data_IF_479343370009
#
_entry.id   IF_479343370009
#
_cell.length_a   1.000
_cell.length_b   1.000
_cell.length_c   1.000
_cell.angle_alpha   90.00
_cell.angle_beta   90.00
_cell.angle_gamma   90.00
#
_symmetry.space_group_name_H-M   'P 1'
#
loop_
_entity.id
_entity.type
_entity.pdbx_description
1 polymer ?
#
# COMPACT_ATOMS: atom_id res chain seq x y z
N UNK A 1 15.42 7.23 12.48
CA UNK A 1 14.40 8.00 12.10
C UNK A 1 13.67 7.39 10.98
N UNK A 2 12.81 6.30 10.69
CA UNK A 2 11.31 5.94 9.60
C UNK A 2 10.55 6.89 9.77
N UNK A 3 9.67 7.01 8.66
CA UNK A 3 8.58 7.52 8.54
C UNK A 3 7.40 6.54 7.63
N UNK A 4 6.31 6.19 8.12
CA UNK A 4 5.60 5.47 7.31
C UNK A 4 4.41 6.13 6.79
N UNK A 5 4.05 6.45 5.69
CA UNK A 5 2.26 6.76 5.45
C UNK A 5 1.85 4.84 5.20
N UNK A 6 0.57 5.12 5.43
CA UNK A 6 -0.44 4.05 5.22
C UNK A 6 -1.66 4.39 4.84
N UNK A 7 -1.76 3.89 3.59
CA UNK A 7 -3.22 3.95 3.08
C UNK A 7 -3.67 2.81 3.08
N UNK A 8 -5.41 2.66 2.75
CA UNK A 8 -6.37 1.45 2.81
C UNK A 8 -7.11 1.34 1.52
N UNK A 9 -7.34 0.07 0.87
CA UNK A 9 -8.41 0.55 -0.33
C UNK A 9 -8.87 -0.63 0.01
N UNK A 10 -10.43 -1.19 -0.64
CA UNK A 10 -11.53 -2.55 -0.99
C UNK A 10 -10.91 -2.78 0.12
N UNK A 11 -11.85 -2.89 0.96
CA UNK A 11 -11.83 -4.17 2.32
C UNK A 11 -12.39 -5.73 1.74
N UNK A 12 -13.70 -5.24 0.75
CA UNK A 12 -14.52 -6.18 0.08
C UNK A 12 -14.18 -6.28 -1.06
N UNK A 13 -13.06 -6.47 -1.71
CA UNK A 13 -13.31 -6.84 -3.62
C UNK A 13 -13.26 -7.97 -3.69
N UNK A 14 -14.13 -8.65 -5.38
CA UNK A 14 -14.59 -9.32 -5.62
C UNK A 14 -13.32 -10.53 -5.14
N UNK A 15 -12.16 -10.17 -6.46
CA UNK A 15 -11.59 -11.70 -6.13
C UNK A 15 -10.07 -11.25 -5.00
N UNK A 16 -9.58 -9.97 -4.66
CA UNK A 16 -8.97 -9.66 -3.88
C UNK A 16 -9.62 -8.58 -2.72
N UNK A 17 -9.07 -8.50 -1.72
CA UNK A 17 -9.72 -7.79 -0.57
C UNK A 17 -8.19 -7.17 0.11
N UNK A 18 -8.45 -6.52 1.49
CA UNK A 18 -7.63 -6.12 2.16
C UNK A 18 -6.78 -5.14 1.92
N UNK A 19 -6.88 -4.55 1.02
CA UNK A 19 -5.65 -3.44 -0.01
C UNK A 19 -4.86 -2.31 1.34
N UNK A 20 -3.55 -2.67 1.33
CA UNK A 20 -2.73 -2.10 2.03
C UNK A 20 -1.89 -1.35 1.44
N UNK A 21 -1.22 -0.12 1.38
CA UNK A 21 -0.64 1.04 0.48
C UNK A 21 0.34 1.74 1.54
N UNK A 22 1.95 1.32 1.68
CA UNK A 22 2.63 2.55 1.89
C UNK A 22 4.01 2.75 1.87
N UNK A 23 4.45 4.07 1.96
CA UNK A 23 5.41 4.39 1.48
C UNK A 23 6.20 5.13 2.59
N UNK A 24 7.50 4.34 2.44
CA UNK A 24 8.18 4.41 3.53
C UNK A 24 9.82 5.66 3.74
N UNK A 25 10.32 6.69 4.21
CA UNK A 25 11.18 7.38 4.06
C UNK A 25 11.96 7.87 5.19
N UNK A 26 13.26 7.64 5.03
CA UNK A 26 14.10 7.56 6.17
C UNK A 26 14.27 9.62 6.41
N UNK A 27 14.47 9.64 7.58
CA UNK A 27 14.65 11.14 8.41
C UNK A 27 15.96 11.80 7.42
N UNK A 28 16.78 10.67 6.66
CA UNK A 28 17.83 11.86 5.55
C UNK A 28 16.99 11.84 4.46
N UNK A 29 16.36 11.29 4.21
CA UNK A 29 15.78 11.85 2.18
C UNK A 29 13.97 12.23 2.83
N UNK A 30 13.78 12.74 3.86
CA UNK A 30 12.31 13.50 4.55
C UNK A 30 12.10 14.35 3.64
N UNK A 31 13.02 15.31 3.81
CA UNK A 31 13.12 16.79 3.43
C UNK A 31 12.85 16.85 1.91
N UNK A 32 13.89 15.97 1.59
CA UNK A 32 14.13 16.24 0.40
C UNK A 32 12.49 15.49 -0.98
N UNK A 33 12.60 14.47 -0.41
CA UNK A 33 11.35 13.65 -0.90
C UNK A 33 9.58 14.44 -0.83
N UNK A 34 9.33 15.38 -0.01
CA UNK A 34 8.65 16.13 0.51
C UNK A 34 8.71 17.32 -0.43
N UNK A 35 9.75 17.77 -0.58
CA UNK A 35 9.85 18.71 -2.02
C UNK A 35 9.68 18.60 -3.16
N UNK A 36 10.36 17.40 -3.32
CA UNK A 36 10.11 16.63 -4.70
C UNK A 36 8.98 16.52 -5.27
N UNK A 37 7.91 16.44 -3.95
CA UNK A 37 6.31 15.74 -4.28
C UNK A 37 5.93 17.01 -4.09
N UNK A 38 6.03 18.08 -3.75
CA UNK A 38 5.29 19.43 -3.86
C UNK A 38 5.65 20.40 -5.23
N UNK A 39 7.09 20.35 -5.66
CA UNK A 39 7.29 20.86 -6.58
C UNK A 39 6.77 19.79 -7.91
N UNK A 40 6.34 18.83 -7.78
CA UNK A 40 5.92 17.75 -9.48
C UNK A 40 4.57 18.90 -9.14
N UNK A 41 3.23 18.73 -7.67
CA UNK A 41 1.94 19.03 -7.75
C UNK A 41 1.96 20.54 -7.96
N UNK A 42 3.02 21.52 -7.93
CA UNK A 42 3.24 22.46 -8.39
C UNK A 42 3.14 22.76 -9.86
N UNK A 43 4.22 22.32 -10.29
CA UNK A 43 4.33 21.85 -11.72
C UNK A 43 3.28 21.06 -12.60
N UNK A 44 2.49 20.29 -12.11
CA UNK A 44 1.08 20.03 -12.89
C UNK A 44 -0.02 20.70 -12.38
N UNK A 45 -0.05 21.66 -11.25
CA UNK A 45 -0.89 22.73 -11.27
C UNK A 45 -2.12 21.94 -10.72
N UNK A 46 -2.25 20.87 -9.58
CA UNK A 46 -3.45 20.40 -9.56
C UNK A 46 -3.22 20.94 -7.89
N UNK A 47 -4.71 21.74 -7.89
CA UNK A 47 -4.96 22.60 -6.54
C UNK A 47 -5.99 21.61 -5.56
N UNK A 48 -6.56 20.36 -6.28
CA UNK A 48 -7.65 19.81 -5.21
C UNK A 48 -6.54 18.39 -4.67
N UNK A 49 -7.26 17.45 -3.98
CA UNK A 49 -6.82 16.54 -3.34
C UNK A 49 -6.28 15.55 -4.52
N UNK A 50 -5.02 15.07 -4.70
CA UNK A 50 -4.73 13.57 -5.34
C UNK A 50 -5.56 12.33 -4.84
N UNK A 51 -6.53 11.77 -5.74
CA UNK A 51 -7.11 10.86 -5.34
C UNK A 51 -7.45 9.88 -6.96
N UNK A 52 -7.14 8.34 -6.72
CA UNK A 52 -7.32 7.58 -7.69
C UNK A 52 -8.33 7.50 -8.23
N UNK A 53 -9.66 8.04 -7.31
CA UNK A 53 -11.30 8.33 -7.90
C UNK A 53 -11.07 9.55 -9.01
N UNK A 54 -10.32 10.50 -8.61
CA UNK A 54 -10.25 11.74 -9.54
C UNK A 54 -9.46 11.67 -10.90
N UNK A 55 -9.11 10.93 -11.53
CA UNK A 55 -8.46 10.60 -12.59
C UNK A 55 -9.47 10.17 -13.31
N UNK A 56 -9.32 11.07 -15.05
CA UNK A 56 -10.19 11.55 -15.76
C UNK A 56 -9.46 11.57 -16.46
N UNK A 57 -9.92 12.23 -18.05
CA UNK A 57 -9.17 12.43 -19.29
C UNK A 57 -8.40 13.86 -18.89
N UNK A 58 -9.19 14.88 -18.43
CA UNK A 58 -8.29 16.23 -18.44
C UNK A 58 -7.25 16.14 -17.30
N UNK A 59 -7.29 15.50 -16.16
CA UNK A 59 -6.15 15.20 -15.24
C UNK A 59 -4.98 13.83 -15.63
N UNK A 60 -5.25 13.49 -16.46
CA UNK A 60 -4.11 12.38 -16.65
C UNK A 60 -3.06 12.27 -16.53
N UNK A 61 -2.73 13.39 -18.01
CA UNK A 61 -1.39 13.63 -18.09
C UNK A 61 -0.19 13.96 -16.87
N UNK A 62 -1.31 14.79 -15.65
CA UNK A 62 -0.84 15.47 -14.63
C UNK A 62 -0.54 14.08 -13.61
N UNK A 63 -1.36 13.23 -13.50
CA UNK A 63 -1.41 12.01 -12.71
C UNK A 63 0.06 10.95 -13.46
N UNK A 64 0.17 10.92 -14.61
CA UNK A 64 1.43 10.41 -15.24
C UNK A 64 2.82 11.21 -14.63
N UNK A 65 2.85 12.36 -14.65
CA UNK A 65 3.91 13.13 -13.74
C UNK A 65 4.10 12.83 -12.48
N UNK A 66 3.16 12.85 -11.95
CA UNK A 66 3.10 12.55 -10.36
C UNK A 66 3.32 10.96 -10.41
N UNK A 67 3.32 10.10 -10.97
CA UNK A 67 3.64 8.44 -10.94
C UNK A 67 4.98 8.66 -11.21
N UNK A 68 5.36 9.35 -12.30
CA UNK A 68 7.01 9.63 -12.83
C UNK A 68 7.85 9.86 -11.75
N UNK A 69 7.40 10.73 -11.16
CA UNK A 69 8.70 11.39 -10.01
C UNK A 69 8.19 10.17 -8.43
N UNK A 70 6.95 10.16 -8.34
CA UNK A 70 6.89 8.92 -7.15
C UNK A 70 7.83 7.41 -7.77
N UNK A 71 8.02 7.26 -8.48
CA UNK A 71 8.90 6.00 -8.96
C UNK A 71 10.54 6.59 -9.18
N UNK A 72 10.55 7.71 -9.65
CA UNK A 72 11.99 8.37 -9.82
C UNK A 72 12.61 8.51 -8.49
N UNK A 73 11.96 8.85 -7.55
CA UNK A 73 12.49 8.99 -6.05
C UNK A 73 12.66 6.99 -5.50
N UNK A 74 11.97 6.56 -5.73
CA UNK A 74 12.05 5.28 -5.57
C UNK A 74 13.13 4.20 -6.06
N UNK A 75 13.51 5.03 -7.32
CA UNK A 75 14.73 4.19 -7.88
C UNK A 75 15.61 4.76 -7.39
N UNK A 76 15.90 6.30 -7.03
CA UNK A 76 16.95 6.81 -6.49
C UNK A 76 17.12 6.03 -4.42
N UNK A 77 16.42 5.12 -4.71
CA UNK A 77 16.09 4.40 -2.82
C UNK A 77 15.92 5.86 -1.88
N UNK A 78 15.44 7.18 -2.52
CA UNK A 78 15.23 8.18 -1.49
C UNK A 78 13.52 7.36 -0.58
N UNK A 79 12.98 6.61 -1.35
CA UNK A 79 11.77 6.70 -0.57
C UNK A 79 11.18 4.64 -0.88
N UNK A 80 10.33 3.99 -0.13
CA UNK A 80 10.16 2.88 -0.59
C UNK A 80 8.73 2.35 -0.90
N UNK A 81 7.77 1.51 -1.70
CA UNK A 81 6.61 1.64 -2.06
C UNK A 81 6.42 0.33 -1.51
N UNK A 82 5.20 0.20 -0.40
CA UNK A 82 4.81 -1.14 -0.37
C UNK A 82 3.01 -1.16 -0.32
N UNK A 83 3.06 -2.68 -0.96
CA UNK A 83 1.54 -3.43 -1.65
C UNK A 83 1.07 -4.74 -0.58
N UNK A 84 0.11 -4.24 -0.11
CA UNK A 84 0.06 -5.46 0.73
C UNK A 84 -1.55 -5.93 0.23
N UNK A 85 -1.67 -7.28 0.10
CA UNK A 85 -3.18 -7.91 -0.21
C UNK A 85 -3.77 -8.90 -0.07
N UNK A 86 -4.98 -9.52 0.17
CA UNK A 86 -4.96 -10.68 0.38
C UNK A 86 -6.36 -11.63 -0.77
N UNK A 87 -6.22 -12.60 -1.68
CA UNK A 87 -6.41 -12.85 -2.40
C UNK A 87 -7.59 -13.65 -2.04
N UNK A 88 -8.82 -13.52 -2.31
CA UNK A 88 -9.85 -14.43 -1.11
C UNK A 88 -10.39 -15.59 -1.85
N UNK A 89 -9.54 -16.14 -2.57
CA UNK A 89 -9.65 -17.74 -2.95
C UNK A 89 -8.79 -18.60 -1.62
N UNK A 90 -8.23 -17.65 -0.67
CA UNK A 90 -7.61 -18.50 0.73
C UNK A 90 -8.13 -17.74 1.77
N UNK A 91 -9.13 -18.73 1.96
CA UNK A 91 -10.18 -18.68 3.66
C UNK A 91 -9.55 -18.71 4.72
N UNK A 92 -9.10 -17.91 5.66
CA UNK A 92 -8.49 -18.50 6.89
C UNK A 92 -9.14 -19.64 7.63
N UNK A 93 -8.20 -20.13 8.14
CA UNK A 93 -8.79 -21.10 8.66
C UNK A 93 -8.53 -21.49 10.33
N UNK A 94 -9.09 -22.14 11.28
CA UNK A 94 -8.63 -21.89 12.61
C UNK A 94 -8.51 -21.01 13.58
N UNK A 95 -9.18 -20.31 12.98
CA UNK A 95 -9.19 -18.78 13.64
C UNK A 95 -10.39 -18.71 14.91
N UNK A 96 -9.90 -18.43 15.77
CA UNK A 96 -10.98 -18.33 16.76
C UNK A 96 -11.78 -16.94 17.07
N UNK A 97 -13.24 -16.88 17.35
CA UNK A 97 -13.78 -15.80 17.22
C UNK A 97 -13.27 -14.78 17.71
N UNK A 98 -12.56 -14.03 18.82
CA UNK A 98 -11.59 -12.86 19.03
C UNK A 98 -10.56 -12.29 17.89
N UNK A 99 -10.03 -13.68 17.16
CA UNK A 99 -9.06 -13.25 16.21
C UNK A 99 -9.50 -12.86 15.31
N UNK A 100 -10.80 -13.49 14.15
CA UNK A 100 -11.76 -12.87 13.20
C UNK A 100 -11.87 -11.35 14.03
N UNK A 101 -12.08 -11.03 14.87
CA UNK A 101 -12.56 -10.06 15.22
C UNK A 101 -11.32 -8.99 15.22
N UNK A 102 -10.15 -9.27 15.34
CA UNK A 102 -9.11 -8.72 15.46
C UNK A 102 -8.52 -8.90 14.00
N UNK A 103 -9.05 -9.39 12.80
CA UNK A 103 -8.31 -9.53 11.91
C UNK A 103 -8.12 -8.01 11.28
N UNK A 104 -8.48 -7.20 11.81
CA UNK A 104 -7.99 -5.95 10.75
C UNK A 104 -6.55 -5.71 11.39
N UNK A 105 -6.45 -5.24 12.72
CA UNK A 105 -5.63 -5.03 13.76
C UNK A 105 -3.88 -6.05 13.57
N UNK A 106 -4.72 -6.97 13.26
CA UNK A 106 -3.51 -8.16 13.17
C UNK A 106 -2.66 -8.01 11.27
N UNK A 107 -3.70 -7.62 10.62
CA UNK A 107 -2.85 -7.44 9.05
C UNK A 107 -2.51 -6.70 8.89
N UNK A 108 -2.79 -5.74 9.53
CA UNK A 108 -1.73 -3.49 9.63
C UNK A 108 -0.29 -4.28 10.29
N UNK A 109 -0.83 -4.75 11.50
CA UNK A 109 0.81 -5.39 11.92
C UNK A 109 1.60 -6.74 11.36
N UNK A 110 1.39 -7.36 10.45
CA UNK A 110 1.46 -7.97 9.41
C UNK A 110 2.22 -7.24 7.99
N UNK A 111 1.44 -6.37 7.99
CA UNK A 111 1.86 -5.26 6.73
C UNK A 111 3.10 -4.48 7.08
N UNK A 112 2.89 -3.98 8.51
CA UNK A 112 4.17 -2.83 8.68
C UNK A 112 5.22 -3.45 8.98
N UNK A 113 5.28 -4.79 9.68
CA UNK A 113 6.28 -5.57 10.03
C UNK A 113 7.20 -6.17 8.74
N UNK A 114 6.16 -7.21 8.17
CA UNK A 114 7.12 -8.04 7.00
C UNK A 114 7.05 -7.64 5.83
N UNK A 115 5.87 -6.69 5.26
CA UNK A 115 5.91 -5.89 4.13
C UNK A 115 7.14 -4.79 3.99
N UNK A 116 7.31 -4.35 4.85
CA UNK A 116 8.55 -3.26 5.00
C UNK A 116 9.56 -3.98 5.41
N UNK A 117 9.58 -5.04 5.44
CA UNK A 117 10.93 -6.10 5.72
C UNK A 117 11.67 -5.49 7.05
N UNK A 118 10.84 -4.52 8.51
CA UNK A 118 11.59 -3.91 9.33
C UNK A 118 12.66 -4.83 9.92
N UNK A 119 12.53 -6.15 10.27
CA UNK A 119 13.06 -7.15 10.86
C UNK A 119 14.59 -7.19 10.32
N UNK A 120 15.02 -6.66 8.92
CA UNK A 120 15.96 -7.19 8.20
C UNK A 120 16.55 -5.64 7.64
N UNK A 121 16.10 -4.76 8.29
CA UNK A 121 16.63 -3.04 8.54
C UNK A 121 18.13 -3.08 8.90
N UNK A 122 18.80 -2.48 8.65
CA UNK A 122 20.23 -2.46 8.88
C UNK A 122 20.51 -2.01 10.23
N UNK A 123 22.04 -2.13 10.52
CA UNK A 123 22.07 -1.69 11.61
C UNK A 123 21.76 -0.20 11.90
N UNK A 124 21.20 0.23 13.18
CA UNK A 124 21.37 2.00 13.22
C UNK A 124 20.23 2.41 11.91
N UNK A 125 19.70 1.74 11.46
CA UNK A 125 18.60 2.26 10.06
C UNK A 125 17.15 2.43 10.87
N UNK A 126 16.87 1.48 12.00
CA UNK A 126 15.44 1.52 12.56
C UNK A 126 15.58 1.65 13.96
N UNK A 127 15.86 2.61 14.92
CA UNK A 127 16.13 3.18 16.18
C UNK A 127 14.39 3.72 16.49
N UNK A 128 14.32 4.59 15.02
CA UNK A 128 12.85 5.34 15.49
C UNK A 128 11.66 5.16 14.47
N UNK A 129 10.41 4.96 14.92
CA UNK A 129 9.19 4.71 13.66
C UNK A 129 8.33 5.93 14.35
N UNK A 130 8.07 6.40 13.40
CA UNK A 130 6.40 7.33 12.72
C UNK A 130 5.86 6.36 11.97
N UNK A 131 4.62 6.47 12.25
CA UNK A 131 3.34 6.00 11.44
C UNK A 131 2.70 7.11 10.99
N UNK A 132 2.17 7.54 9.80
CA UNK A 132 0.48 8.54 9.77
C UNK A 132 0.01 7.91 8.84
N UNK A 133 -1.47 7.19 9.49
CA UNK A 133 -1.95 6.55 8.74
C UNK A 133 -3.40 7.62 8.20
N UNK A 134 -3.90 7.02 7.09
CA UNK A 134 -5.45 7.77 6.84
C UNK A 134 -6.51 7.58 8.02
N UNK A 135 -7.30 7.81 7.62
CA UNK A 135 -8.83 7.82 8.37
C UNK A 135 -8.56 6.37 8.45
N UNK A 136 -8.83 5.94 9.84
CA UNK A 136 -9.24 4.82 10.41
C UNK A 136 -10.85 4.48 10.74
N UNK A 137 -11.20 3.54 9.89
CA UNK A 137 -12.67 3.04 9.58
C UNK A 137 -13.22 2.77 11.30
N UNK A 138 -12.98 2.86 12.15
CA UNK A 138 -12.65 2.03 13.55
C UNK A 138 -13.50 2.89 14.39
N UNK A 139 -14.61 2.33 15.45
CA UNK A 139 -15.11 3.25 16.75
C UNK A 139 -14.01 4.09 17.55
N UNK A 140 -14.16 5.01 18.47
CA UNK A 140 -12.81 5.20 19.18
C UNK A 140 -12.24 4.24 20.00
N UNK A 141 -13.33 3.38 21.02
CA UNK A 141 -12.88 2.03 21.57
C UNK A 141 -11.63 1.03 20.84
N UNK A 142 -12.31 1.09 19.46
CA UNK A 142 -11.45 0.12 18.93
C UNK A 142 -10.08 0.40 18.19
N UNK A 143 -9.89 2.49 17.95
CA UNK A 143 -8.55 2.87 18.04
C UNK A 143 -7.80 3.03 18.43
N UNK A 144 -8.37 2.53 19.71
CA UNK A 144 -6.92 2.56 21.10
C UNK A 144 -6.73 1.37 21.08
N UNK A 145 -7.57 0.23 20.92
CA UNK A 145 -7.17 -1.34 20.70
C UNK A 145 -5.88 -1.25 19.73
N UNK A 146 -6.85 -0.94 18.74
CA UNK A 146 -5.52 -0.65 17.06
C UNK A 146 -4.22 -0.25 17.14
N UNK A 147 -4.16 1.10 18.16
CA UNK A 147 -2.57 1.74 18.13
C UNK A 147 -2.07 1.36 19.22
N UNK A 148 -2.84 0.29 20.62
CA UNK A 148 -2.00 -0.30 21.36
C UNK A 148 -1.47 -1.43 20.56
N UNK A 149 -2.07 -2.12 19.88
CA UNK A 149 -1.34 -3.53 18.62
C UNK A 149 -0.43 -3.25 18.07
N UNK A 150 -0.05 -1.95 17.28
CA UNK A 150 0.50 -1.88 16.26
C UNK A 150 1.78 -1.28 17.28
N UNK A 151 1.56 -0.46 18.44
CA UNK A 151 3.14 -0.27 19.40
C UNK A 151 3.25 -1.51 20.16
N UNK A 152 2.77 -2.66 19.98
CA UNK A 152 3.56 -4.04 20.08
C UNK A 152 4.63 -4.57 19.06
N UNK A 153 4.56 -3.56 17.88
CA UNK A 153 5.69 -4.02 17.10
C UNK A 153 7.36 -3.61 17.75
N UNK A 154 7.00 -2.48 18.88
CA UNK A 154 8.32 -2.39 19.35
C UNK A 154 8.41 -2.78 20.83
N UNK A 155 7.63 -3.98 21.12
CA UNK A 155 7.79 -5.28 21.90
C UNK A 155 8.42 -6.63 21.39
N UNK A 156 7.95 -6.48 20.17
CA UNK A 156 8.57 -7.71 19.18
C UNK A 156 10.31 -7.65 19.50
N UNK A 157 10.24 -8.95 19.51
CA UNK A 157 11.67 -9.82 20.08
C UNK A 157 12.49 -9.07 19.22
N UNK A 158 12.84 -8.99 18.29
CA UNK A 158 13.89 -8.76 16.72
C UNK A 158 13.98 -7.54 16.69
N UNK A 159 12.92 -6.47 16.79
CA UNK A 159 12.33 -5.61 16.28
C UNK A 159 13.09 -4.39 17.85
N UNK A 160 12.78 -5.28 18.91
CA UNK A 160 13.35 -4.88 20.29
C UNK A 160 14.67 -4.85 20.22
N UNK A 161 15.39 -6.15 19.74
CA UNK A 161 16.79 -6.08 19.45
C UNK A 161 17.70 -5.38 18.83
N UNK A 162 16.69 -4.61 17.84
CA UNK A 162 17.37 -3.90 16.93
C UNK A 162 17.63 -1.98 17.52
N UNK A 163 16.84 -1.89 18.79
CA UNK A 163 16.71 -1.02 19.36
C UNK A 163 15.75 -0.09 18.76
N UNK A 164 14.01 -0.69 18.19
CA UNK A 164 13.04 -0.08 17.63
C UNK A 164 12.45 0.73 18.79
N UNK A 165 12.09 2.01 18.76
CA UNK A 165 11.05 2.86 19.15
C UNK A 165 10.61 3.30 18.77
N UNK A 166 9.13 3.14 19.72
CA UNK A 166 7.69 4.18 19.04
C UNK A 166 7.31 4.94 19.91
N UNK A 167 7.28 6.42 19.94
CA UNK A 167 6.84 7.36 20.71
C UNK A 167 5.59 7.00 20.66
N UNK A 168 5.20 7.72 22.20
CA UNK A 168 3.64 7.96 22.59
C UNK A 168 2.97 8.25 21.23
N UNK A 169 3.35 9.50 20.54
CA UNK A 169 2.83 10.25 19.67
C UNK A 169 3.16 9.44 17.86
N UNK A 170 3.61 8.13 18.10
CA UNK A 170 4.34 8.02 16.83
C UNK A 170 3.42 7.33 16.10
N UNK A 171 2.14 7.18 16.64
CA UNK A 171 1.35 6.50 15.52
C UNK A 171 0.18 7.68 15.53
N UNK A 172 0.14 8.09 14.34
CA UNK A 172 -0.74 9.39 14.24
C UNK A 172 -1.74 9.49 13.32
N UNK A 173 -2.82 9.69 13.17
CA UNK A 173 -3.97 9.83 11.98
C UNK A 173 -4.37 11.20 11.81
N UNK A 174 -4.29 10.91 10.65
CA UNK A 174 -3.65 12.54 9.41
C UNK A 174 -4.73 12.56 8.81
N UNK A 175 -4.99 14.10 8.40
CA UNK A 175 -5.90 14.45 7.22
C UNK A 175 -5.00 14.57 5.76
N UNK A 176 -5.29 13.26 5.39
CA UNK A 176 -4.74 13.21 3.46
C UNK A 176 -4.48 13.95 2.44
N UNK A 177 -5.42 15.07 2.92
CA UNK A 177 -5.02 16.22 1.93
C UNK A 177 -3.77 17.27 2.30
N UNK A 178 -3.69 16.76 3.81
CA UNK A 178 -2.34 17.96 4.04
C UNK A 178 -0.77 16.80 4.08
N UNK A 179 -1.20 15.63 3.49
CA UNK A 179 0.32 14.45 3.37
C UNK A 179 -0.08 13.85 2.03
N UNK A 180 0.78 14.51 1.24
CA UNK A 180 1.20 14.42 -0.13
C UNK A 180 1.56 12.61 -0.47
N UNK A 181 2.20 11.93 0.43
CA UNK A 181 2.59 10.34 0.50
C UNK A 181 1.56 10.07 0.31
N UNK A 182 0.31 9.88 1.31
CA UNK A 182 -0.84 9.03 1.43
C UNK A 182 -1.24 9.39 -0.14
N UNK A 183 -1.53 10.92 -0.33
CA UNK A 183 -2.49 10.72 -1.58
C UNK A 183 -1.96 10.03 -2.93
N UNK A 184 -0.24 10.48 -3.11
CA UNK A 184 0.18 9.74 -4.36
C UNK A 184 0.13 8.26 -3.91
N UNK A 185 -0.14 7.77 -2.66
CA UNK A 185 -0.03 6.34 -2.58
C UNK A 185 -1.69 5.72 -2.98
N UNK A 186 -2.67 6.36 -2.46
CA UNK A 186 -4.02 6.21 -3.24
C UNK A 186 -4.15 6.34 -4.22
N UNK A 187 -3.52 6.77 -4.96
CA UNK A 187 -3.20 6.88 -6.39
C UNK A 187 -2.62 5.25 -7.20
N UNK A 188 -1.83 5.05 -6.64
CA UNK A 188 -0.85 3.36 -6.68
C UNK A 188 -1.98 2.32 -6.41
N UNK A 189 -2.11 2.40 -4.99
CA UNK A 189 -2.82 1.53 -4.52
C UNK A 189 -4.50 1.09 -5.20
N UNK A 190 -5.01 2.46 -5.77
CA UNK A 190 -6.04 2.48 -6.51
C UNK A 190 -6.07 1.79 -7.75
N UNK A 191 -5.21 2.05 -8.17
CA UNK A 191 -4.59 1.80 -9.33
C UNK A 191 -4.65 -0.37 -9.75
N UNK A 192 -3.91 -0.28 -8.80
CA UNK A 192 -3.41 -2.25 -8.08
C UNK A 192 -4.69 -2.54 -7.84
N UNK A 193 -5.42 -2.32 -7.00
CA UNK A 193 -7.11 -2.33 -6.62
C UNK A 193 -8.06 -2.73 -7.86
N UNK A 194 -7.86 -1.96 -8.58
CA UNK A 194 -8.69 -1.57 -9.94
C UNK A 194 -9.02 -2.67 -10.84
N UNK A 195 -7.31 -3.07 -11.08
CA UNK A 195 -6.63 -4.00 -12.18
C UNK A 195 -6.88 -5.64 -11.31
N UNK A 196 -6.77 -6.00 -10.28
CA UNK A 196 -6.89 -7.05 -9.49
C UNK A 196 -8.34 -7.29 -9.67
N UNK A 197 -9.03 -6.58 -9.06
CA UNK A 197 -10.54 -6.57 -9.01
C UNK A 197 -11.43 -6.54 -10.47
N UNK A 198 -10.26 -6.95 -11.61
CA UNK A 198 -11.02 -6.60 -13.00
C UNK A 198 -12.17 -5.43 -12.98
N UNK A 199 -11.89 -4.07 -12.19
CA UNK A 199 -13.18 -3.14 -12.48
C UNK A 199 -12.66 -2.45 -13.58
N UNK A 200 -11.39 -3.08 -14.59
CA UNK A 200 -10.98 -2.02 -15.67
C UNK A 200 -11.98 -3.00 -17.06
N UNK A 201 -13.09 -4.00 -16.41
CA UNK A 201 -14.09 -4.57 -17.51
C UNK A 201 -15.13 -4.50 -17.19
N UNK A 202 -15.23 -3.81 -15.95
CA UNK A 202 -17.10 -3.49 -15.82
C UNK A 202 -17.74 -2.38 -17.09
N UNK A 203 -18.80 -2.46 -17.00
CA UNK A 203 -19.54 -1.93 -17.92
C UNK A 203 -21.02 -1.80 -17.42
N UNK A 204 -21.20 -0.31 -17.36
CA UNK A 204 -22.76 0.11 -16.80
C UNK A 204 -23.93 -0.53 -17.70
N UNK A 205 -24.71 -0.63 -17.04
CA UNK A 205 -26.11 -1.48 -17.29
C UNK A 205 -26.53 -0.68 -18.15
N UNK A 206 -26.90 -1.80 -19.34
CA UNK A 206 -27.28 -1.42 -20.88
C UNK A 206 -26.13 -0.82 -21.60
N UNK A 207 -24.90 -0.83 -21.06
CA UNK A 207 -23.54 -0.96 -22.15
C UNK A 207 -23.13 -1.99 -22.69
N UNK A 208 -22.69 -1.60 -23.72
CA UNK A 208 -21.89 -2.42 -24.68
C UNK A 208 -20.33 -2.62 -24.25
N UNK A 209 -20.12 -1.12 -24.36
CA UNK A 209 -18.59 -1.01 -23.97
C UNK A 209 -18.20 0.10 -22.87
N UNK A 210 -17.08 -0.70 -21.91
CA UNK A 210 -16.59 0.16 -20.96
C UNK A 210 -16.43 1.71 -20.85
N UNK A 211 -16.61 2.60 -20.08
CA UNK A 211 -17.17 4.06 -20.27
C UNK A 211 -15.15 4.54 -19.94
N UNK A 212 -15.37 5.78 -20.98
CA UNK A 212 -14.11 6.58 -21.06
C UNK A 212 -13.18 6.66 -19.96
N UNK A 213 -14.11 7.22 -18.72
CA UNK A 213 -13.11 7.40 -17.50
C UNK A 213 -12.43 6.12 -16.78
N UNK A 214 -12.76 4.58 -17.00
CA UNK A 214 -12.39 3.14 -17.00
C UNK A 214 -11.45 3.18 -17.77
N UNK A 215 -11.56 3.34 -18.93
CA UNK A 215 -10.31 3.39 -20.17
C UNK A 215 -9.08 4.33 -20.01
N UNK A 216 -9.70 5.61 -19.34
CA UNK A 216 -8.41 6.79 -18.71
C UNK A 216 -7.47 6.15 -17.20
N UNK A 217 -8.20 5.07 -16.77
CA UNK A 217 -7.64 4.91 -15.51
C UNK A 217 -6.85 3.50 -15.58
N UNK A 218 -7.41 2.69 -16.86
CA UNK A 218 -6.61 1.60 -17.39
C UNK A 218 -5.52 2.04 -18.36
N UNK A 219 -5.32 2.85 -18.82
CA UNK A 219 -4.27 3.84 -19.50
C UNK A 219 -3.19 3.90 -18.36
N UNK A 220 -3.72 4.63 -17.27
CA UNK A 220 -2.94 5.53 -16.40
C UNK A 220 -1.99 3.78 -15.26
N UNK A 221 -3.37 3.08 -15.26
CA UNK A 221 -2.61 1.73 -14.37
C UNK A 221 -1.35 1.16 -15.62
N UNK A 222 -1.91 0.63 -16.88
CA UNK A 222 -0.66 0.53 -17.55
C UNK A 222 1.02 0.89 -17.34
N UNK A 223 0.62 2.37 -17.06
CA UNK A 223 1.93 3.49 -16.92
C UNK A 223 3.02 3.18 -15.55
N UNK A 224 1.62 2.75 -14.77
CA UNK A 224 1.74 2.56 -13.05
C UNK A 224 3.08 1.07 -13.34
N UNK A 225 1.87 -0.02 -14.11
CA UNK A 225 2.76 -1.12 -14.44
C UNK A 225 3.92 -1.29 -15.48
N UNK A 226 4.50 -0.45 -15.89
CA UNK A 226 5.54 -0.41 -16.70
C UNK A 226 6.54 0.48 -15.67
N UNK A 227 6.33 1.29 -14.98
CA UNK A 227 7.22 2.14 -14.00
C UNK A 227 7.55 0.65 -12.91
N UNK A 228 6.86 0.22 -12.84
CA UNK A 228 7.23 -1.02 -11.65
C UNK A 228 7.70 -2.13 -12.49
N UNK A 229 7.52 -2.33 -13.78
CA UNK A 229 8.29 -3.18 -14.37
C UNK A 229 9.64 -2.78 -14.85
N UNK A 230 10.08 -1.53 -14.66
CA UNK A 230 11.57 -1.24 -14.88
C UNK A 230 12.11 -2.02 -13.95
N UNK A 231 11.71 -1.52 -12.83
CA UNK A 231 12.63 -2.38 -11.41
C UNK A 231 12.23 -3.60 -11.08
N UNK A 232 11.41 -4.86 -11.99
CA UNK A 232 11.02 -6.07 -11.95
C UNK A 232 10.39 -6.37 -13.42
N UNK A 233 11.39 -6.96 -14.11
CA UNK A 233 10.69 -6.94 -15.60
C UNK A 233 10.31 -8.18 -15.87
N UNK A 234 9.62 -8.88 -14.65
CA UNK A 234 9.18 -10.11 -14.82
C UNK A 234 7.88 -10.05 -13.87
N UNK A 235 7.47 -8.68 -13.59
CA UNK A 235 6.51 -8.53 -12.44
C UNK A 235 5.10 -9.03 -12.85
N UNK A 236 4.59 -9.66 -11.44
CA UNK A 236 3.42 -10.44 -11.85
C UNK A 236 2.33 -9.44 -11.15
N UNK A 237 1.37 -9.18 -11.08
CA UNK A 237 0.82 -7.67 -10.17
C UNK A 237 -0.46 -9.17 -9.00
N UNK A 238 -0.25 -9.78 -9.49
CA UNK A 238 -1.74 -11.02 -8.49
C UNK A 238 -0.54 -11.53 -7.52
N UNK A 239 0.93 -11.66 -7.95
CA UNK A 239 1.58 -12.80 -6.64
C UNK A 239 2.95 -11.75 -5.97
N UNK A 240 3.34 -12.51 -5.11
CA UNK A 240 4.26 -11.39 -3.92
C UNK A 240 5.78 -11.23 -4.83
N UNK A 241 6.54 -10.15 -4.96
CA UNK A 241 7.53 -9.66 -5.42
C UNK A 241 8.43 -10.75 -4.89
N UNK A 242 9.38 -11.71 -5.70
CA UNK A 242 10.25 -12.55 -5.29
C UNK A 242 11.62 -11.55 -4.72
N UNK A 243 11.98 -12.29 -3.24
CA UNK A 243 12.94 -12.02 -2.30
C UNK A 243 14.20 -13.43 -2.51
N UNK A 244 14.98 -13.14 -2.83
CA UNK A 244 16.41 -14.00 -3.07
C UNK A 244 17.20 -14.44 -1.72
N UNK A 245 17.33 -13.85 -0.76
CA UNK A 245 17.25 -13.45 0.64
C UNK A 245 16.51 -12.29 1.56
N UNK A 246 15.80 -12.90 2.60
CA UNK A 246 14.75 -11.93 3.83
C UNK A 246 15.16 -10.69 3.32
N UNK A 247 16.70 -10.05 3.57
CA UNK A 247 17.01 -8.39 3.59
C UNK A 247 16.62 -8.11 2.68
N UNK A 248 16.66 -8.48 1.32
CA UNK A 248 15.82 -8.16 0.12
C UNK A 248 13.98 -7.24 0.25
N UNK A 249 13.29 -7.90 1.21
CA UNK A 249 12.70 -7.39 1.63
C UNK A 249 12.35 -5.56 2.38
N UNK A 250 13.58 -5.53 3.04
CA UNK A 250 13.84 -4.42 3.56
C UNK A 250 14.61 -3.48 2.30
N UNK A 251 15.56 -3.93 1.29
CA UNK A 251 16.09 -3.35 0.29
C UNK A 251 15.89 -3.08 -0.70
N UNK A 252 14.24 -3.82 -1.23
CA UNK A 252 13.70 -3.26 -2.53
C UNK A 252 12.92 -1.88 -2.43
N UNK A 253 13.03 -1.16 -3.17
CA UNK A 253 12.33 0.04 -3.39
C UNK A 253 10.75 -0.15 -3.98
N UNK A 254 10.57 -1.04 -4.11
CA UNK A 254 9.38 -1.55 -4.48
C UNK A 254 8.95 -3.01 -4.06
N UNK A 255 7.85 -3.57 -3.36
CA UNK A 255 7.26 -4.36 -2.61
C UNK A 255 5.83 -4.65 -3.28
N UNK A 256 5.34 -5.88 -3.43
CA UNK A 256 3.85 -6.52 -3.58
C UNK A 256 4.17 -7.86 -2.61
N UNK A 257 3.15 -7.83 -2.20
CA UNK A 257 2.85 -8.95 -1.19
C UNK A 257 1.48 -9.55 -1.07
N UNK A 258 1.23 -10.41 -1.70
CA UNK A 258 -0.53 -11.49 -1.79
C UNK A 258 0.32 -12.34 -0.68
N UNK A 259 -0.99 -11.56 0.58
CA UNK A 259 -1.02 -12.21 1.70
C UNK A 259 -1.72 -13.41 1.93
N UNK A 260 -0.96 -14.74 2.00
CA UNK A 260 -1.81 -16.34 2.47
C UNK A 260 -1.60 -16.60 3.71
N UNK A 261 -2.58 -16.75 4.34
CA UNK A 261 -2.94 -17.21 5.52
C UNK A 261 -2.11 -18.64 5.76
N UNK A 262 -1.37 -19.05 6.89
CA UNK A 262 -0.72 -20.38 6.75
C UNK A 262 -1.69 -21.05 7.09
N UNK A 263 -2.90 -21.36 7.88
CA UNK A 263 -4.06 -21.72 7.72
C UNK A 263 -4.98 -21.62 7.44
N UNK A 264 -5.63 -22.15 5.72
CA UNK A 264 -6.38 -21.57 5.26
C UNK A 264 -7.13 -22.78 4.18
N UNK A 265 -8.65 -22.84 3.61
CA UNK A 265 -8.58 -23.43 2.55
C UNK A 265 -8.96 -22.21 1.54
N UNK A 266 -9.19 -23.51 0.17
CA UNK A 266 -8.78 -22.91 -0.80
C UNK A 266 -10.55 -23.09 -1.83
N UNK A 267 -10.99 -21.88 -1.61
CA UNK A 267 -12.06 -21.35 -2.56
C UNK A 267 -11.91 -20.70 -4.08
N UNK A 268 -11.90 -22.06 -5.25
CA UNK A 268 -11.86 -21.83 -6.03
C UNK A 268 -12.86 -21.45 -6.95
N UNK A 269 -13.85 -20.85 -6.23
CA UNK A 269 -15.17 -20.12 -6.94
C UNK A 269 -14.90 -18.55 -7.45
N UNK A 270 -13.82 -18.21 -5.99
CA UNK A 270 -13.23 -16.79 -6.05
C UNK A 270 -12.02 -16.51 -6.61
N UNK A 271 -12.32 -17.71 -7.69
CA UNK A 271 -10.82 -17.19 -8.51
C UNK A 271 -11.57 -16.20 -10.09
N UNK A 272 -10.70 -15.47 -10.92
CA UNK A 272 -10.78 -15.10 -12.22
C UNK A 272 -11.06 -16.16 -13.19
N UNK A 273 -10.18 -17.16 -12.99
CA UNK A 273 -10.98 -17.96 -13.76
C UNK A 273 -12.33 -19.34 -13.61
N UNK A 274 -12.89 -18.98 -12.57
CA UNK A 274 -14.21 -19.86 -12.38
C UNK A 274 -15.18 -18.74 -12.87
N UNK A 275 -14.36 -17.54 -13.41
CA UNK A 275 -15.88 -16.70 -13.88
C UNK A 275 -15.77 -16.62 -15.27
N UNK A 276 -15.00 -17.17 -16.33
CA UNK A 276 -15.10 -17.28 -17.77
C UNK A 276 -15.62 -18.79 -18.07
#
# INVERSE_FOLDING_TARGET
>A
MIFIWLDESDRHGEFYSNFYGGILVSSRHYREVLERMRAVVEEVGIKDEIKWQKVNEYHYEKYLRLVDELFDLAQEDKLKIRIFFRHNQYTPARLTAEEMKADYPMLYYQFIKYAFGLPYAGVGELDSLTLYLDEIPLRQSERDDFISHIKGLAKDPVLKKMGLKIAEDGIVEVDSKQHLPLQFMDVILGAICFKLNEKDKLKKEGENKVGKRTLIKLRLYKHINRRIREIYPNFNIGITTPIRVPSDSWRQVYRHWSFVPKYHTRDTSRTKRAKK
#
